data_IF_660340709632
#
_entry.id   IF_660340709632
#
_cell.length_a   1.000
_cell.length_b   1.000
_cell.length_c   1.000
_cell.angle_alpha   90.00
_cell.angle_beta   90.00
_cell.angle_gamma   90.00
#
_symmetry.space_group_name_H-M   'P 1'
#
loop_
_entity.id
_entity.type
_entity.pdbx_description
1 polymer ?
#
# COMPACT_ATOMS: atom_id res chain seq x y z
N UNK A 1 14.73 21.53 -26.56
CA UNK A 1 15.43 21.02 -25.46
C UNK A 1 14.91 19.70 -25.17
N UNK A 2 15.17 18.79 -25.25
CA UNK A 2 15.08 16.85 -24.37
C UNK A 2 13.81 16.43 -24.79
N UNK A 3 13.25 15.70 -26.18
CA UNK A 3 12.01 14.97 -25.89
C UNK A 3 13.02 13.69 -25.23
N UNK A 4 12.47 12.73 -24.22
CA UNK A 4 12.26 11.52 -23.85
C UNK A 4 12.22 11.10 -21.97
N UNK A 5 11.66 12.04 -21.61
CA UNK A 5 10.87 11.28 -20.25
C UNK A 5 9.41 10.90 -20.15
N UNK A 6 9.00 10.88 -21.49
CA UNK A 6 7.25 9.93 -21.14
C UNK A 6 7.02 8.49 -21.75
N UNK A 7 7.82 8.10 -21.92
CA UNK A 7 8.23 6.05 -22.04
C UNK A 7 8.58 5.40 -21.63
N UNK A 8 8.85 5.62 -19.76
CA UNK A 8 9.48 4.85 -19.44
C UNK A 8 8.51 4.65 -18.10
N UNK A 9 7.45 3.71 -17.89
CA UNK A 9 6.79 3.08 -17.44
C UNK A 9 7.52 2.01 -16.47
N UNK A 10 7.62 2.37 -15.41
CA UNK A 10 8.37 1.12 -14.67
C UNK A 10 8.97 1.15 -13.24
N UNK A 11 9.91 2.34 -12.29
CA UNK A 11 9.89 2.34 -11.29
C UNK A 11 10.41 3.46 -11.30
N UNK A 12 9.83 4.78 -10.40
CA UNK A 12 9.99 5.95 -9.83
C UNK A 12 11.41 5.05 -8.77
N UNK A 13 12.62 5.92 -8.76
CA UNK A 13 13.44 5.59 -8.15
C UNK A 13 13.67 6.64 -6.63
N UNK A 14 12.76 5.88 -6.09
CA UNK A 14 12.67 6.81 -4.66
C UNK A 14 14.36 6.59 -3.99
N UNK A 15 14.39 7.42 -2.91
CA UNK A 15 15.89 7.60 -2.17
C UNK A 15 15.35 6.65 -1.13
N UNK A 16 16.51 5.61 -0.85
CA UNK A 16 16.33 4.58 0.14
C UNK A 16 15.49 5.07 1.69
N UNK A 17 14.99 3.75 2.43
CA UNK A 17 14.55 4.69 3.50
C UNK A 17 15.92 4.70 4.59
N UNK A 18 15.81 5.80 4.94
CA UNK A 18 16.62 6.17 5.90
C UNK A 18 16.79 4.78 7.43
N UNK A 19 17.75 4.16 7.74
CA UNK A 19 18.26 3.04 8.88
C UNK A 19 17.17 3.44 10.27
N UNK A 20 17.53 4.39 10.76
CA UNK A 20 16.63 4.91 12.08
C UNK A 20 15.75 5.35 11.62
N UNK A 21 15.14 5.70 10.55
CA UNK A 21 13.35 6.32 10.55
C UNK A 21 12.25 5.13 11.58
N UNK A 22 11.67 6.02 12.11
CA UNK A 22 10.10 5.42 12.53
C UNK A 22 9.96 4.37 11.41
N UNK A 23 9.42 4.49 10.24
CA UNK A 23 9.38 3.50 9.37
C UNK A 23 10.11 2.17 8.96
N UNK A 24 11.18 2.38 9.45
CA UNK A 24 11.99 1.62 9.22
C UNK A 24 12.06 0.47 10.26
N UNK A 25 11.70 0.85 11.77
CA UNK A 25 11.44 0.10 12.43
C UNK A 25 10.21 -0.93 12.31
N UNK A 26 8.77 0.15 11.79
CA UNK A 26 7.86 -0.59 11.41
C UNK A 26 7.52 -1.63 10.57
N UNK A 27 8.87 -1.81 9.27
CA UNK A 27 8.87 -2.46 8.40
C UNK A 27 9.71 -3.89 8.72
N UNK A 28 10.35 -3.66 9.79
CA UNK A 28 10.92 -4.69 10.54
C UNK A 28 9.95 -5.69 11.29
N UNK A 29 9.25 -5.08 12.00
CA UNK A 29 8.20 -5.67 12.60
C UNK A 29 6.78 -6.40 11.62
N UNK A 30 6.71 -5.90 10.65
CA UNK A 30 6.10 -6.55 9.32
C UNK A 30 6.53 -7.50 8.90
N UNK A 31 7.74 -7.59 9.11
CA UNK A 31 8.53 -8.22 7.50
C UNK A 31 8.33 -9.70 7.55
N UNK A 32 8.10 -10.30 8.33
CA UNK A 32 7.54 -11.95 8.33
C UNK A 32 6.79 -11.82 7.31
N UNK A 33 5.42 -11.15 7.71
CA UNK A 33 4.38 -11.02 7.02
C UNK A 33 3.95 -10.40 5.65
N UNK A 34 5.35 -9.46 5.69
CA UNK A 34 5.39 -8.92 4.03
C UNK A 34 6.37 -9.67 2.87
N UNK A 35 7.44 -10.81 3.65
CA UNK A 35 7.92 -11.24 2.80
C UNK A 35 6.58 -12.29 2.05
N UNK A 36 6.06 -12.87 3.13
CA UNK A 36 4.95 -13.82 2.59
C UNK A 36 4.33 -13.23 1.46
N UNK A 37 3.72 -11.85 1.40
CA UNK A 37 2.95 -11.07 0.60
C UNK A 37 3.89 -10.88 -0.62
N UNK A 38 5.59 -10.64 -0.70
CA UNK A 38 5.98 -10.47 -1.61
C UNK A 38 6.45 -11.61 -2.29
N UNK A 39 6.35 -12.50 -1.55
CA UNK A 39 6.11 -14.12 -2.27
C UNK A 39 5.25 -14.05 -2.94
N UNK A 40 3.92 -14.23 -2.65
CA UNK A 40 2.55 -14.30 -3.13
C UNK A 40 1.97 -13.41 -4.30
N UNK A 41 2.52 -12.40 -4.48
CA UNK A 41 2.55 -11.40 -5.57
C UNK A 41 3.28 -11.05 -6.49
N UNK A 42 3.05 -10.56 -7.74
CA UNK A 42 4.18 -10.37 -8.78
C UNK A 42 4.42 -8.76 -8.96
N UNK A 43 2.97 -7.99 -8.55
CA UNK A 43 2.97 -6.89 -9.16
C UNK A 43 3.43 -5.98 -7.42
N UNK A 44 3.91 -4.67 -7.90
CA UNK A 44 5.01 -3.88 -7.37
C UNK A 44 3.71 -3.49 -5.81
N UNK A 45 4.65 -3.20 -4.96
CA UNK A 45 4.25 -3.33 -3.50
C UNK A 45 4.29 -1.41 -2.76
N UNK A 46 3.52 -0.80 -2.33
CA UNK A 46 3.82 -0.04 -1.88
C UNK A 46 3.03 -0.02 -0.65
N UNK A 47 3.59 0.15 0.82
CA UNK A 47 3.60 -0.15 2.01
C UNK A 47 3.44 1.49 2.40
N UNK A 48 2.51 1.76 3.31
CA UNK A 48 1.53 2.69 4.19
C UNK A 48 1.91 2.37 5.61
N UNK A 49 3.18 2.47 6.31
CA UNK A 49 3.24 2.25 7.96
C UNK A 49 1.73 2.65 8.55
N UNK A 50 1.41 2.25 9.77
CA UNK A 50 0.43 2.84 10.83
C UNK A 50 1.45 1.95 12.27
N UNK A 51 0.60 2.94 13.32
CA UNK A 51 1.34 2.63 14.25
C UNK A 51 0.91 0.85 14.67
N UNK A 52 0.45 0.52 14.56
CA UNK A 52 -0.61 -0.82 15.04
C UNK A 52 -0.87 -1.42 13.64
N UNK A 53 -0.97 -1.21 12.43
CA UNK A 53 -0.93 -2.08 11.17
C UNK A 53 -0.29 -1.14 10.16
N UNK A 54 -0.39 -2.36 9.09
CA UNK A 54 0.46 -1.69 7.46
C UNK A 54 -0.36 -1.52 6.16
N UNK A 55 -0.92 -0.72 5.91
CA UNK A 55 -1.31 -1.04 4.44
C UNK A 55 -0.66 -1.29 3.26
N UNK A 56 -0.65 -2.04 2.58
CA UNK A 56 -0.02 -2.39 1.46
C UNK A 56 -0.57 -2.56 0.12
N UNK A 57 -0.66 -1.67 -0.97
CA UNK A 57 -1.13 -1.09 -2.26
C UNK A 57 -0.23 -1.75 -3.35
N UNK A 58 -1.14 -3.30 -3.80
CA UNK A 58 -0.52 -4.46 -5.03
C UNK A 58 -0.93 -3.43 -6.41
N UNK A 59 0.22 -3.19 -7.20
CA UNK A 59 0.01 -2.88 -8.59
C UNK A 59 0.53 -1.48 -8.58
N UNK A 60 -0.45 -0.46 -9.20
CA UNK A 60 -0.33 0.86 -9.75
C UNK A 60 -1.21 1.47 -9.25
N UNK A 61 -1.59 1.75 -8.29
CA UNK A 61 -2.53 3.28 -7.48
C UNK A 61 -2.41 4.52 -8.22
N UNK A 62 -2.98 5.21 -8.23
CA UNK A 62 -4.60 4.93 -8.11
C UNK A 62 -5.11 4.18 -9.47
N UNK A 63 -4.60 3.39 -10.27
CA UNK A 63 -5.29 3.42 -11.32
C UNK A 63 -5.77 1.53 -11.45
N UNK A 64 -4.72 0.86 -10.99
CA UNK A 64 -4.82 -0.46 -10.96
C UNK A 64 -4.49 -0.87 -9.94
N UNK A 65 -4.82 -1.55 -9.04
CA UNK A 65 -4.35 -1.96 -7.63
C UNK A 65 -5.56 -2.86 -6.78
N UNK A 66 -4.70 -3.60 -6.31
CA UNK A 66 -5.31 -4.52 -5.06
C UNK A 66 -5.23 -3.63 -3.58
N UNK A 67 -5.66 -3.94 -2.76
CA UNK A 67 -4.85 -3.30 -0.87
C UNK A 67 -5.56 -4.45 -0.23
N UNK A 68 -4.35 -5.19 0.78
CA UNK A 68 -3.73 -5.72 1.82
C UNK A 68 -3.47 -4.90 3.07
N UNK A 69 -4.18 -5.87 4.04
CA UNK A 69 -3.13 -4.90 5.39
C UNK A 69 -2.84 -5.91 6.34
N UNK A 70 -1.62 -5.55 6.93
CA UNK A 70 -1.02 -6.90 7.88
C UNK A 70 -1.36 -6.33 8.81
N UNK A 71 -1.70 -6.79 10.04
CA UNK A 71 -2.83 -6.56 11.34
C UNK A 71 -2.73 -7.75 12.07
N UNK A 72 -1.97 -7.56 13.74
CA UNK A 72 -1.99 -8.27 14.51
C UNK A 72 -0.85 -10.06 13.80
N UNK A 73 0.09 -9.26 12.96
CA UNK A 73 0.95 -10.41 12.43
C UNK A 73 -0.40 -11.64 11.17
N UNK A 74 -0.92 -11.03 11.03
CA UNK A 74 -2.02 -11.68 9.97
C UNK A 74 -2.04 -10.51 8.23
N UNK A 75 -2.12 -11.60 7.28
CA UNK A 75 -2.68 -10.37 6.10
C UNK A 75 -4.06 -10.37 5.68
N UNK A 76 -4.58 -9.62 6.14
CA UNK A 76 -6.09 -9.47 5.19
C UNK A 76 -6.00 -8.62 4.00
N UNK A 77 -7.40 -8.92 3.09
CA UNK A 77 -7.09 -8.63 1.63
C UNK A 77 -8.33 -8.00 1.53
N UNK A 78 -8.68 -7.05 0.40
CA UNK A 78 -9.81 -6.01 0.17
C UNK A 78 -11.05 -7.60 -0.35
N UNK A 79 -10.42 -8.66 -1.05
CA UNK A 79 -10.83 -9.23 -1.29
C UNK A 79 -11.98 -10.11 -0.38
N UNK A 80 -10.93 -10.58 1.11
CA UNK A 80 -11.49 -10.83 2.13
C UNK A 80 -12.81 -10.15 2.92
N UNK A 81 -12.29 -9.04 2.76
CA UNK A 81 -13.19 -7.94 3.53
C UNK A 81 -14.57 -7.88 2.63
N UNK A 82 -14.43 -7.88 1.57
CA UNK A 82 -16.11 -8.24 0.68
C UNK A 82 -16.81 -9.44 0.71
N UNK A 83 -15.51 -10.61 1.03
CA UNK A 83 -16.18 -11.95 1.25
C UNK A 83 -16.77 -12.24 2.92
N UNK A 84 -16.11 -11.19 3.23
CA UNK A 84 -16.64 -11.50 5.11
C UNK A 84 -17.81 -10.48 5.47
N UNK A 85 -17.62 -9.67 4.89
CA UNK A 85 -19.37 -8.21 5.06
C UNK A 85 -20.43 -8.78 3.69
N UNK A 86 -20.11 -9.47 2.68
CA UNK A 86 -21.14 -9.99 2.02
C UNK A 86 -21.15 -8.71 1.43
N UNK A 87 -20.30 -7.76 0.62
CA UNK A 87 -20.26 -6.46 0.30
C UNK A 87 -21.34 -7.15 -1.33
N UNK A 88 -21.94 -6.18 -2.04
CA UNK A 88 -22.96 -6.26 -3.23
C UNK A 88 -21.36 -5.59 -4.11
N UNK A 89 -21.62 -5.65 -5.42
CA UNK A 89 -20.58 -5.29 -5.93
C UNK A 89 -20.54 -3.75 -6.33
N UNK A 90 -21.91 -3.53 -6.05
CA UNK A 90 -21.54 -2.05 -6.15
C UNK A 90 -21.31 -1.09 -5.28
N UNK A 91 -21.21 -1.74 -3.83
CA UNK A 91 -20.49 -1.62 -2.39
C UNK A 91 -19.05 -1.37 -2.55
N UNK A 92 -18.71 -2.45 -3.10
CA UNK A 92 -16.95 -2.96 -3.37
C UNK A 92 -16.62 -2.23 -4.39
N UNK A 93 -17.69 -2.19 -5.75
CA UNK A 93 -16.93 -0.45 -6.63
C UNK A 93 -16.77 0.97 -5.81
N UNK A 94 -17.87 1.20 -5.10
CA UNK A 94 -17.59 2.45 -4.07
C UNK A 94 -16.94 2.16 -3.29
N UNK A 95 -16.20 1.35 -2.64
CA UNK A 95 -15.24 1.26 -1.73
C UNK A 95 -13.91 1.54 -2.28
N UNK A 96 -13.43 0.56 -3.51
CA UNK A 96 -12.36 0.89 -4.36
C UNK A 96 -12.14 2.30 -4.90
N UNK A 97 -13.44 2.95 -5.31
CA UNK A 97 -13.42 4.71 -5.32
C UNK A 97 -13.06 5.20 -4.34
N UNK A 98 -13.70 4.89 -2.80
CA UNK A 98 -13.39 5.68 -2.07
C UNK A 98 -11.52 5.73 -1.84
N UNK A 99 -11.31 4.59 -1.66
CA UNK A 99 -9.70 4.08 -1.69
C UNK A 99 -8.42 4.59 -2.66
N UNK A 100 -9.24 4.75 -4.10
CA UNK A 100 -8.74 5.52 -4.70
C UNK A 100 -8.25 6.89 -4.66
N UNK A 101 -9.63 7.83 -3.91
CA UNK A 101 -9.64 8.83 -3.80
C UNK A 101 -8.50 8.92 -2.77
N UNK A 102 -8.65 8.59 -1.49
CA UNK A 102 -8.16 8.79 -0.66
C UNK A 102 -6.22 8.57 -0.80
N UNK A 103 -5.83 7.56 -2.02
CA UNK A 103 -4.82 7.25 -2.74
C UNK A 103 -4.02 8.88 -3.29
N UNK A 104 -5.19 9.13 -4.11
CA UNK A 104 -5.31 10.32 -4.86
C UNK A 104 -4.11 11.64 -4.07
N UNK A 105 -5.02 11.57 -2.69
CA UNK A 105 -5.07 12.83 -2.15
C UNK A 105 -3.06 12.83 -1.19
N UNK A 106 -2.47 11.59 -1.40
CA UNK A 106 -1.85 11.41 -0.93
C UNK A 106 -0.54 11.53 -2.00
N UNK A 107 -0.78 11.91 -3.23
CA UNK A 107 0.34 12.16 -4.24
C UNK A 107 1.50 12.33 -4.34
N UNK A 108 0.89 13.62 -3.50
CA UNK A 108 2.64 14.73 -3.26
C UNK A 108 3.59 14.24 -1.98
N UNK A 109 2.75 12.89 -1.30
CA UNK A 109 3.55 12.73 0.09
C UNK A 109 4.99 11.96 -0.14
N UNK A 110 5.59 12.13 0.73
CA UNK A 110 7.17 11.61 0.06
C UNK A 110 6.91 9.82 0.08
N UNK A 111 7.95 9.50 -0.76
CA UNK A 111 8.06 8.43 -1.07
C UNK A 111 9.86 7.39 -1.03
N UNK A 112 10.05 6.59 -0.73
CA UNK A 112 11.46 5.85 -0.26
C UNK A 112 10.71 4.84 -0.79
N UNK A 113 12.07 4.09 -0.52
CA UNK A 113 12.39 2.51 -0.70
C UNK A 113 13.22 2.01 -0.18
N UNK A 114 12.57 0.49 0.11
CA UNK A 114 13.45 -0.45 1.17
C UNK A 114 13.50 -1.90 0.32
N UNK A 115 14.17 -2.60 0.56
CA UNK A 115 14.21 -4.28 0.38
C UNK A 115 13.70 -4.91 1.41
N UNK A 116 12.60 -6.42 0.90
CA UNK A 116 12.35 -6.84 1.49
C UNK A 116 12.22 -7.99 0.67
N UNK A 117 12.72 -9.27 1.77
CA UNK A 117 13.66 -10.14 0.87
C UNK A 117 14.41 -10.26 -0.24
N UNK A 118 13.73 -10.09 -1.02
CA UNK A 118 14.98 -9.93 -2.50
C UNK A 118 14.10 -8.84 -3.96
N UNK A 119 12.86 -8.11 -2.93
CA UNK A 119 12.05 -7.82 -3.67
C UNK A 119 12.24 -5.73 -3.21
N UNK A 120 12.47 -4.79 -4.08
CA UNK A 120 12.70 -3.53 -3.92
C UNK A 120 10.99 -3.12 -4.08
N UNK A 121 10.72 -2.41 -2.95
CA UNK A 121 9.39 -1.97 -2.19
C UNK A 121 9.22 -0.48 -2.26
N UNK A 122 8.19 -0.09 -2.34
CA UNK A 122 7.51 1.48 -2.76
C UNK A 122 7.33 1.56 -0.76
N UNK A 123 7.89 2.90 0.05
CA UNK A 123 7.27 3.14 1.37
C UNK A 123 6.81 4.34 1.65
N UNK A 124 5.68 4.83 1.64
CA UNK A 124 4.77 6.38 1.81
C UNK A 124 4.13 6.56 3.46
N UNK A 125 5.46 7.03 4.44
CA UNK A 125 4.87 7.23 5.61
C UNK A 125 4.05 8.48 5.34
N UNK A 126 2.56 7.99 5.37
CA UNK A 126 1.79 9.03 5.61
C UNK A 126 0.31 8.77 6.18
N UNK A 127 0.56 9.70 7.49
CA UNK A 127 -0.51 9.49 8.55
C UNK A 127 -1.61 9.82 7.93
N UNK A 128 -2.01 10.73 6.92
CA UNK A 128 -3.67 11.12 6.14
C UNK A 128 -3.86 9.85 5.59
N UNK A 129 -2.75 9.39 4.69
CA UNK A 129 -3.23 8.26 4.09
C UNK A 129 -3.46 7.00 4.60
N UNK A 130 -2.99 6.73 5.91
CA UNK A 130 -3.13 5.81 6.59
C UNK A 130 -4.82 5.77 6.98
N UNK A 131 -5.42 7.08 7.69
CA UNK A 131 -5.82 7.48 8.48
C UNK A 131 -7.51 7.56 7.26
N UNK A 132 -7.26 7.78 6.35
CA UNK A 132 -8.36 7.91 5.10
C UNK A 132 -8.52 6.38 4.83
N UNK A 133 -7.17 5.50 4.95
CA UNK A 133 -7.60 4.26 4.38
C UNK A 133 -8.23 3.29 5.84
N UNK A 134 -7.78 3.66 6.26
CA UNK A 134 -8.25 3.04 8.03
C UNK A 134 -9.77 3.41 8.20
N UNK A 135 -10.10 4.56 8.34
CA UNK A 135 -11.72 5.00 7.96
C UNK A 135 -12.62 4.51 7.13
N UNK A 136 -12.06 4.28 5.72
CA UNK A 136 -12.70 3.81 4.83
C UNK A 136 -12.92 2.10 4.94
N UNK A 137 -12.06 1.41 5.49
CA UNK A 137 -12.57 0.06 6.10
C UNK A 137 -13.25 0.03 7.12
N UNK A 138 -12.77 0.48 8.22
CA UNK A 138 -13.83 0.48 9.37
C UNK A 138 -14.95 0.50 9.26
N UNK A 139 -15.44 1.95 8.48
CA UNK A 139 -16.99 2.29 8.15
C UNK A 139 -17.52 1.40 7.29
N UNK A 140 -17.28 0.49 6.95
CA UNK A 140 -17.79 -0.19 5.50
C UNK A 140 -18.62 -1.68 6.32
N UNK A 141 -19.99 -1.64 6.35
CA UNK A 141 -20.92 -2.40 6.93
C UNK A 141 -22.05 -2.99 5.73
#
# INVERSE_FOLDING_TARGET
MGMLDRWFGGMKHYPPLAADSQAKHYLDEISPALEGLVGDVKDPLEVVPSDHEAFVFIGKPPKRFGLAWIHDGKVSSFQSLVEERHLSAAKSEQLLDELRGAYQHALDAPRYSATVGNRKITITPSMKLEQEVHEIISHTK
#
